data_IF_687169590602
#
_entry.id   IF_687169590602
#
_cell.length_a   1.000
_cell.length_b   1.000
_cell.length_c   1.000
_cell.angle_alpha   90.00
_cell.angle_beta   90.00
_cell.angle_gamma   90.00
#
_symmetry.space_group_name_H-M   'P 1'
#
loop_
_entity.id
_entity.type
_entity.pdbx_description
1 polymer ?
#
# COMPACT_ATOMS: atom_id res chain seq x y z
N UNK A 1 -12.88 -9.93 1.44
CA UNK A 1 -11.54 -9.96 0.79
C UNK A 1 -10.65 -9.19 1.57
N UNK A 2 -9.48 -9.80 1.85
CA UNK A 2 -8.78 -9.72 3.28
C UNK A 2 -7.56 -8.63 2.45
N UNK A 3 -7.19 -8.03 3.15
CA UNK A 3 -5.84 -6.79 2.90
C UNK A 3 -4.92 -6.48 3.58
N UNK A 4 -3.81 -5.71 3.22
CA UNK A 4 -2.86 -5.34 4.28
C UNK A 4 -3.02 -4.13 3.90
N UNK A 5 -3.55 -2.67 5.16
CA UNK A 5 -3.49 -1.23 4.50
C UNK A 5 -2.66 -0.51 4.83
N UNK A 6 -2.30 0.70 4.36
CA UNK A 6 -1.87 1.70 5.45
C UNK A 6 -1.97 2.71 4.94
N UNK A 7 -2.18 3.97 6.12
CA UNK A 7 -2.30 5.36 5.74
C UNK A 7 -3.54 5.48 5.24
N UNK A 8 -4.68 5.43 6.24
CA UNK A 8 -5.67 5.75 5.86
C UNK A 8 -6.15 7.31 5.64
N UNK A 9 -7.78 7.93 6.26
CA UNK A 9 -7.66 8.98 6.20
C UNK A 9 -8.63 10.42 4.93
N UNK A 10 -8.55 9.44 4.52
CA UNK A 10 -8.94 10.30 3.37
C UNK A 10 -9.74 10.01 1.81
N UNK A 11 -10.10 8.91 2.17
CA UNK A 11 -10.66 7.73 1.40
C UNK A 11 -10.12 6.70 0.67
N UNK A 12 -8.79 7.03 0.02
CA UNK A 12 -7.55 5.48 -0.48
C UNK A 12 -6.85 5.52 0.69
N UNK A 13 -5.98 4.63 0.43
CA UNK A 13 -4.97 4.48 1.48
C UNK A 13 -3.45 4.63 0.89
N UNK A 14 -2.69 4.84 1.67
CA UNK A 14 -0.99 5.27 0.84
C UNK A 14 -0.92 4.12 0.30
N UNK A 15 -0.81 2.82 0.74
CA UNK A 15 -0.28 1.66 0.32
C UNK A 15 -1.49 0.48 1.02
N UNK A 16 -2.04 -0.02 -0.11
CA UNK A 16 -2.94 -1.12 -0.22
C UNK A 16 -2.68 -2.33 -0.81
N UNK A 17 -2.52 -3.43 -0.26
CA UNK A 17 -2.02 -5.13 -0.31
C UNK A 17 -3.15 -5.77 -0.72
N UNK A 18 -3.69 -6.92 -1.95
CA UNK A 18 -4.70 -7.34 -1.97
C UNK A 18 -4.29 -8.81 -0.78
N UNK A 19 -5.05 -9.87 -0.51
CA UNK A 19 -4.63 -10.76 1.05
C UNK A 19 -4.24 -11.41 -0.03
N UNK A 20 -3.70 -12.40 -1.27
CA UNK A 20 -3.02 -12.92 -1.87
C UNK A 20 -1.43 -12.08 -2.19
N UNK A 21 -1.43 -11.10 -2.00
CA UNK A 21 -0.42 -10.27 -1.89
C UNK A 21 0.33 -10.10 -3.65
N UNK A 22 -0.74 -9.94 -4.20
CA UNK A 22 -0.28 -9.86 -5.82
C UNK A 22 -0.87 -8.84 -6.23
N UNK A 23 -1.53 -8.08 -6.52
CA UNK A 23 -1.87 -6.61 -6.48
C UNK A 23 -1.70 -5.50 -5.36
N UNK A 24 -1.33 -4.42 -5.71
CA UNK A 24 -0.67 -3.29 -4.61
C UNK A 24 -1.66 -2.02 -5.54
N UNK A 25 -1.63 -1.01 -4.43
CA UNK A 25 -2.15 0.03 -5.06
C UNK A 25 -1.97 1.25 -3.81
N UNK A 26 -1.40 2.71 -4.59
CA UNK A 26 -1.07 3.58 -3.81
C UNK A 26 -1.99 4.72 -4.05
N UNK A 27 -1.96 5.58 -3.49
CA UNK A 27 -2.30 6.83 -3.26
C UNK A 27 -1.70 8.02 -2.38
N UNK A 28 -1.96 9.69 -2.88
CA UNK A 28 -1.70 10.37 -1.51
C UNK A 28 -2.66 10.08 -0.28
N UNK A 29 -2.43 10.01 0.81
CA UNK A 29 -3.47 10.09 2.19
C UNK A 29 -3.02 11.33 3.14
N UNK A 30 -3.70 11.96 3.95
CA UNK A 30 -3.64 12.71 4.74
C UNK A 30 -3.30 12.56 5.93
N UNK A 31 -2.81 11.20 6.37
CA UNK A 31 -2.23 10.45 7.44
C UNK A 31 -0.76 10.91 7.34
N UNK A 32 -0.43 10.59 6.58
CA UNK A 32 0.95 10.57 5.81
C UNK A 32 1.66 11.67 4.96
N UNK A 33 0.60 13.03 4.38
CA UNK A 33 0.88 13.64 3.20
C UNK A 33 1.73 13.56 2.03
N UNK A 34 1.75 11.86 1.94
CA UNK A 34 2.68 11.59 1.41
C UNK A 34 1.74 11.28 -0.46
N UNK A 35 2.44 11.25 -1.44
CA UNK A 35 2.45 11.15 -3.13
C UNK A 35 2.21 9.98 -3.45
N UNK A 36 1.24 9.44 -4.57
CA UNK A 36 1.45 8.01 -4.85
C UNK A 36 3.22 7.52 -4.71
N UNK A 37 3.15 6.30 -4.68
CA UNK A 37 4.55 5.93 -4.13
C UNK A 37 5.28 4.90 -5.47
N UNK A 38 4.30 5.11 -6.57
CA UNK A 38 4.66 3.95 -7.27
C UNK A 38 4.66 4.73 -8.75
N UNK A 39 5.08 3.82 -9.70
CA UNK A 39 5.04 4.74 -11.09
C UNK A 39 3.27 4.97 -11.67
N UNK A 40 2.74 4.35 -10.96
CA UNK A 40 1.43 3.85 -11.52
C UNK A 40 0.80 3.67 -10.07
N UNK A 41 -0.71 4.06 -9.83
CA UNK A 41 -1.52 3.71 -8.63
C UNK A 41 -1.57 2.25 -8.24
N UNK A 42 -1.82 1.70 -9.33
CA UNK A 42 -2.10 0.02 -9.65
C UNK A 42 -0.61 -0.59 -9.97
N UNK A 43 -0.20 -1.48 -9.44
CA UNK A 43 0.99 -2.58 -9.70
C UNK A 43 0.79 -3.91 -9.26
N UNK A 44 1.74 -4.86 -9.50
CA UNK A 44 2.14 -5.79 -9.24
C UNK A 44 3.15 -6.03 -8.27
N UNK A 45 2.81 -6.72 -7.68
CA UNK A 45 4.21 -6.95 -6.81
C UNK A 45 4.80 -8.61 -7.19
N UNK A 46 6.46 -7.67 -7.33
CA UNK A 46 7.35 -8.97 -7.72
C UNK A 46 7.49 -10.26 -6.30
N UNK A 47 7.94 -9.29 -5.31
CA UNK A 47 8.52 -9.97 -3.94
C UNK A 47 8.09 -8.94 -2.46
N UNK A 48 7.99 -9.80 -1.47
CA UNK A 48 8.20 -8.76 -0.29
C UNK A 48 8.64 -9.55 0.85
N UNK A 49 9.43 -8.42 1.12
CA UNK A 49 10.21 -8.80 2.74
C UNK A 49 9.74 -8.04 3.89
N UNK A 50 9.47 -8.36 5.15
CA UNK A 50 9.07 -8.11 6.03
C UNK A 50 10.15 -8.64 7.25
N UNK A 51 10.75 -7.26 7.85
CA UNK A 51 11.52 -7.17 8.71
C UNK A 51 11.45 -7.01 10.42
N UNK A 52 12.24 -7.94 10.97
CA UNK A 52 11.50 -7.21 12.60
C UNK A 52 13.04 -7.01 13.35
N UNK A 53 12.73 -5.90 14.48
CA UNK A 53 14.00 -5.86 15.49
C UNK A 53 13.57 -6.96 16.37
N UNK A 54 15.18 -7.65 17.08
CA UNK A 54 14.80 -7.91 18.85
C UNK A 54 15.27 -6.91 19.66
#
# INVERSE_FOLDING_TARGET
MDSLAFGGGGGEFALWLDGDLNHGRSHSCKTFGNHTLSKKEDFFIQDIEIWAFE
#
